data_IF_067987660749
#
_entry.id   IF_067987660749
#
_cell.length_a   1.000
_cell.length_b   1.000
_cell.length_c   1.000
_cell.angle_alpha   90.00
_cell.angle_beta   90.00
_cell.angle_gamma   90.00
#
_symmetry.space_group_name_H-M   'P 1'
#
loop_
_entity.id
_entity.type
_entity.pdbx_description
1 polymer ?
#
# COMPACT_ATOMS: atom_id res chain seq x y z
N UNK A 1 4.71 -0.65 4.81
CA UNK A 1 4.32 -1.23 3.64
C UNK A 1 4.49 -2.88 2.92
N UNK A 2 4.16 -3.95 3.29
CA UNK A 2 4.59 -4.91 2.52
C UNK A 2 3.93 -5.19 1.33
N UNK A 3 4.62 -6.12 0.61
CA UNK A 3 3.99 -6.35 -0.56
C UNK A 3 2.64 -6.95 -0.64
N UNK A 4 2.36 -7.28 0.44
CA UNK A 4 0.77 -7.59 0.66
C UNK A 4 -0.16 -6.34 0.85
N UNK A 5 0.29 -5.02 1.41
CA UNK A 5 -0.60 -3.94 0.90
C UNK A 5 -0.58 -3.84 0.11
N UNK A 6 0.48 -3.71 -0.73
CA UNK A 6 1.04 -2.99 -2.22
C UNK A 6 -0.27 -3.84 -3.33
N UNK A 7 -0.53 -5.32 -2.91
CA UNK A 7 -1.40 -6.25 -3.95
C UNK A 7 -3.08 -5.72 -3.25
N UNK A 8 -3.24 -5.28 -2.35
CA UNK A 8 -4.21 -4.97 -1.31
C UNK A 8 -4.76 -3.33 -1.24
N UNK A 9 -3.94 -2.72 -1.56
CA UNK A 9 -4.29 -1.12 -1.59
C UNK A 9 -4.32 -0.65 -2.66
N UNK A 10 -3.14 -0.59 -3.80
CA UNK A 10 -2.88 -0.87 -4.90
C UNK A 10 -2.82 -1.69 -6.14
N UNK A 11 -3.34 -2.71 -6.02
CA UNK A 11 -3.16 -4.14 -6.93
C UNK A 11 -3.63 -3.53 -8.63
N UNK A 12 -4.30 -2.76 -8.09
CA UNK A 12 -5.13 -1.84 -9.72
C UNK A 12 -4.53 -0.87 -10.38
N UNK A 13 -3.28 -0.47 -9.29
CA UNK A 13 -2.21 0.44 -9.99
C UNK A 13 -1.39 -0.35 -10.93
N UNK A 14 -1.46 0.42 -12.38
CA UNK A 14 -0.32 -0.15 -13.61
C UNK A 14 0.65 -0.27 -13.06
N UNK A 15 1.53 -1.57 -13.03
CA UNK A 15 2.98 -1.55 -12.59
C UNK A 15 3.72 -0.79 -13.35
N UNK A 16 4.22 0.41 -12.35
CA UNK A 16 5.02 1.47 -12.58
C UNK A 16 5.39 2.02 -11.04
N UNK A 17 6.77 1.82 -10.99
CA UNK A 17 7.53 1.60 -9.53
C UNK A 17 6.78 3.14 -8.39
N UNK A 18 6.64 3.78 -9.34
CA UNK A 18 6.27 5.31 -8.80
C UNK A 18 4.97 5.52 -8.44
N UNK A 19 4.01 4.80 -9.55
CA UNK A 19 2.54 5.11 -9.12
C UNK A 19 2.42 4.05 -8.02
N UNK A 20 2.59 3.11 -7.65
CA UNK A 20 2.42 2.38 -6.52
C UNK A 20 3.22 3.26 -5.58
N UNK A 21 3.96 3.12 -5.32
CA UNK A 21 5.07 4.39 -4.06
C UNK A 21 3.67 5.37 -3.96
N UNK A 22 3.49 6.32 -5.11
CA UNK A 22 2.00 7.12 -4.77
C UNK A 22 1.12 6.89 -4.18
N UNK A 23 0.33 5.52 -4.55
CA UNK A 23 -0.80 5.04 -3.86
C UNK A 23 -0.54 4.65 -2.72
N UNK A 24 0.54 4.27 -2.26
CA UNK A 24 0.61 3.60 -0.82
C UNK A 24 0.98 5.14 0.14
N UNK A 25 1.88 6.10 -0.43
CA UNK A 25 1.67 7.17 0.42
C UNK A 25 0.13 7.99 0.21
N UNK A 26 -0.47 7.87 -0.33
CA UNK A 26 -1.62 8.24 -0.11
C UNK A 26 -2.26 7.65 0.82
N UNK A 27 -2.61 5.98 1.11
CA UNK A 27 -3.12 5.19 1.88
C UNK A 27 -2.10 5.53 2.89
N UNK A 28 -1.08 6.07 3.46
CA UNK A 28 -0.70 6.13 4.63
C UNK A 28 -1.55 5.90 6.07
N UNK A 29 -2.42 6.74 6.14
CA UNK A 29 -3.35 7.04 7.60
C UNK A 29 -4.34 6.11 7.41
N UNK A 30 -4.14 5.02 5.98
CA UNK A 30 -5.28 3.98 5.92
C UNK A 30 -5.19 3.25 6.72
N UNK A 31 -6.66 2.66 7.93
CA UNK A 31 -6.31 1.67 8.96
C UNK A 31 -6.25 0.34 8.69
N UNK A 32 -6.20 -0.06 7.34
CA UNK A 32 -5.54 -1.12 6.72
C UNK A 32 -4.36 -1.26 6.17
N UNK A 33 -3.29 -0.14 6.16
CA UNK A 33 -1.80 -0.34 5.88
C UNK A 33 -1.13 -0.18 7.24
N UNK A 34 -1.47 -0.11 8.77
CA UNK A 34 -1.25 -0.08 9.76
C UNK A 34 -1.53 -1.28 10.77
N UNK A 35 -2.44 -2.31 10.18
CA UNK A 35 -3.35 -3.06 10.69
C UNK A 35 -2.17 -4.90 10.48
N UNK A 36 -1.26 -4.68 10.09
CA UNK A 36 -0.14 -5.69 10.11
C UNK A 36 1.30 -5.07 11.13
N UNK A 37 0.97 -4.57 11.56
CA UNK A 37 1.93 -4.54 12.84
C UNK A 37 1.79 -4.60 14.53
N UNK A 38 0.90 -5.75 15.14
CA UNK A 38 1.09 -5.66 16.44
C UNK A 38 1.18 -6.94 17.09
N UNK A 39 1.99 -6.89 17.36
CA UNK A 39 2.88 -7.53 18.72
C UNK A 39 4.51 -7.55 18.30
#
# INVERSE_FOLDING_TARGET
>A
ACRDDQERLCGQVASGSDRVYRCLYDQKFNSMMSSAVGH
#
